data_IF_541916702198
#
_entry.id   IF_541916702198
#
_cell.length_a   1.000
_cell.length_b   1.000
_cell.length_c   1.000
_cell.angle_alpha   90.00
_cell.angle_beta   90.00
_cell.angle_gamma   90.00
#
_symmetry.space_group_name_H-M   'P 1'
#
loop_
_entity.id
_entity.type
_entity.pdbx_description
1 polymer ?
#
# COMPACT_ATOMS: atom_id res chain seq x y z
N UNK A 1 -5.89 -11.26 15.07
CA UNK A 1 -5.39 -11.43 13.55
C UNK A 1 -4.70 -10.68 13.39
N UNK A 2 -3.54 -10.96 12.36
CA UNK A 2 -2.83 -9.91 11.87
C UNK A 2 -3.52 -9.61 10.98
N UNK A 3 -3.11 -7.90 10.30
CA UNK A 3 -3.21 -6.96 8.85
C UNK A 3 -2.98 -8.03 7.94
N UNK A 4 -3.15 -7.93 6.81
CA UNK A 4 -2.75 -8.37 5.59
C UNK A 4 -2.89 -7.21 4.93
N UNK A 5 -1.54 -6.80 4.12
CA UNK A 5 -1.10 -5.92 3.49
C UNK A 5 -0.19 -6.06 2.40
N UNK A 6 -1.25 -5.27 1.22
CA UNK A 6 -0.63 -5.64 -0.27
C UNK A 6 0.49 -4.73 -0.34
N UNK A 7 1.96 -4.66 -0.29
CA UNK A 7 2.62 -3.84 -0.59
C UNK A 7 3.02 -3.77 -1.69
N UNK A 8 2.96 -2.54 -2.73
CA UNK A 8 3.70 -2.14 -4.24
C UNK A 8 4.85 -1.08 -4.36
N UNK A 9 6.35 -2.10 -4.56
CA UNK A 9 7.14 -1.06 -4.40
C UNK A 9 7.91 -2.33 -5.50
N UNK A 10 8.54 -0.58 -6.76
CA UNK A 10 8.86 -1.67 -7.90
C UNK A 10 10.65 -1.63 -7.67
N UNK A 11 11.07 -1.24 -6.69
CA UNK A 11 12.52 -1.27 -6.01
C UNK A 11 12.64 -2.33 -5.44
N UNK A 12 13.56 -3.42 -5.49
CA UNK A 12 13.87 -4.46 -5.14
C UNK A 12 14.16 -4.60 -3.53
N UNK A 13 15.43 -3.72 -3.49
CA UNK A 13 15.64 -3.47 -1.99
C UNK A 13 15.15 -3.00 -0.71
N UNK A 14 14.30 -1.57 -1.53
CA UNK A 14 13.04 -1.29 -0.65
C UNK A 14 11.69 -1.88 -0.38
N UNK A 15 11.61 -2.79 -1.37
CA UNK A 15 10.17 -3.82 -0.98
C UNK A 15 11.43 -4.88 -0.04
N UNK A 16 11.91 -5.57 -0.54
CA UNK A 16 12.21 -6.22 0.62
C UNK A 16 12.81 -5.82 2.12
N UNK A 17 13.14 -4.52 2.25
CA UNK A 17 13.53 -3.64 3.03
C UNK A 17 12.32 -3.42 4.35
N UNK A 18 11.42 -3.10 3.35
CA UNK A 18 9.95 -2.91 3.99
C UNK A 18 9.26 -3.90 4.66
N UNK A 19 9.47 -4.56 3.75
CA UNK A 19 8.11 -6.15 3.61
C UNK A 19 8.79 -6.89 4.84
N UNK A 20 10.51 -6.82 5.04
CA UNK A 20 10.99 -7.53 6.02
C UNK A 20 10.42 -6.85 7.30
N UNK A 21 10.44 -5.36 7.68
CA UNK A 21 10.04 -4.85 8.34
C UNK A 21 8.56 -4.74 9.50
N UNK A 22 7.86 -4.89 8.25
CA UNK A 22 6.70 -4.96 8.09
C UNK A 22 6.38 -6.22 9.18
N UNK A 23 6.91 -7.72 8.49
CA UNK A 23 6.75 -9.13 9.02
C UNK A 23 7.47 -9.05 10.47
N UNK A 24 8.53 -8.26 10.65
CA UNK A 24 8.80 -8.58 12.39
C UNK A 24 7.92 -7.42 13.03
N UNK A 25 6.76 -7.05 12.80
CA UNK A 25 6.01 -6.75 13.75
C UNK A 25 4.17 -7.89 13.92
N UNK A 26 4.48 -8.64 12.74
CA UNK A 26 3.82 -9.38 12.31
C UNK A 26 2.79 -9.22 11.87
N UNK A 27 2.58 -8.15 10.67
CA UNK A 27 2.02 -7.78 9.78
C UNK A 27 2.13 -9.00 8.76
N UNK A 28 1.14 -9.30 8.08
CA UNK A 28 0.82 -10.40 6.85
C UNK A 28 0.96 -9.68 5.66
N UNK A 29 2.05 -9.72 4.83
CA UNK A 29 2.42 -8.90 3.73
C UNK A 29 2.99 -9.74 2.61
N UNK A 30 1.85 -9.10 1.84
CA UNK A 30 2.45 -9.68 0.14
C UNK A 30 2.36 -8.39 -0.40
N UNK A 31 3.70 -8.69 -1.00
CA UNK A 31 4.46 -7.50 -1.94
C UNK A 31 4.36 -8.31 -3.40
N UNK A 32 4.36 -6.75 -4.41
CA UNK A 32 4.11 -6.39 -5.46
C UNK A 32 5.07 -5.71 -6.02
N UNK A 33 5.79 -6.63 -7.05
CA UNK A 33 6.83 -5.16 -8.14
C UNK A 33 5.83 -4.14 -8.48
N UNK A 34 5.06 -4.36 -9.29
CA UNK A 34 4.06 -3.52 -10.28
C UNK A 34 3.03 -3.57 -10.19
N UNK A 35 2.07 -3.22 -10.87
CA UNK A 35 0.62 -2.62 -11.23
C UNK A 35 0.28 -4.29 -11.58
N UNK A 36 0.47 -4.93 -12.55
CA UNK A 36 -0.08 -6.49 -13.28
C UNK A 36 -0.35 -6.87 -11.81
N UNK A 37 1.00 -7.58 -11.14
CA UNK A 37 1.08 -8.25 -10.04
C UNK A 37 0.10 -7.45 -8.90
N UNK A 38 -0.31 -6.86 -8.63
CA UNK A 38 -0.86 -6.24 -7.42
C UNK A 38 -2.14 -6.18 -8.09
N UNK A 39 -2.22 -6.09 -9.27
CA UNK A 39 -4.00 -5.95 -9.54
C UNK A 39 -4.66 -7.72 -9.70
N UNK A 40 -3.73 -8.67 -9.81
CA UNK A 40 -3.80 -10.32 -10.25
C UNK A 40 -4.03 -10.50 -8.61
N UNK A 41 -3.36 -10.05 -7.55
CA UNK A 41 -3.02 -10.53 -6.47
C UNK A 41 -4.78 -10.23 -5.51
N UNK A 42 -5.27 -8.57 -5.78
CA UNK A 42 -6.34 -8.02 -5.53
C UNK A 42 -7.83 -9.05 -5.64
N UNK A 43 -7.90 -9.49 -7.20
CA UNK A 43 -8.20 -10.75 -7.32
C UNK A 43 -8.34 -11.93 -6.91
N UNK A 44 -6.90 -12.22 -6.31
CA UNK A 44 -7.26 -13.69 -5.44
C UNK A 44 -6.99 -13.59 -3.60
N UNK A 45 -6.93 -12.40 -3.64
CA UNK A 45 -6.78 -12.21 -1.65
C UNK A 45 -7.76 -11.05 -1.17
N UNK A 46 -7.73 -10.98 -0.02
CA UNK A 46 -8.37 -10.10 0.74
C UNK A 46 -7.55 -9.44 1.10
N UNK A 47 -7.22 -7.68 1.41
CA UNK A 47 -6.36 -7.61 2.28
C UNK A 47 -7.07 -6.07 3.09
N UNK A 48 -6.94 -5.89 4.17
CA UNK A 48 -7.06 -4.36 4.68
C UNK A 48 -6.10 -3.12 4.49
N UNK A 49 -5.08 -3.62 3.87
CA UNK A 49 -4.34 -2.51 3.72
C UNK A 49 -3.99 -2.41 2.44
N UNK A 50 -3.74 -1.75 1.40
CA UNK A 50 -2.68 -1.51 0.23
C UNK A 50 -1.94 -0.28 0.32
N UNK A 51 -0.83 -0.28 0.61
CA UNK A 51 0.49 0.71 0.57
C UNK A 51 1.15 0.57 -0.38
N UNK A 52 0.86 1.85 -1.59
CA UNK A 52 1.74 1.53 -3.17
C UNK A 52 2.23 3.12 -3.41
N UNK A 53 3.49 2.61 -3.59
CA UNK A 53 3.93 3.89 -4.72
C UNK A 53 2.66 4.36 -5.59
N UNK A 54 3.18 5.54 -5.92
CA UNK A 54 2.27 6.38 -6.92
C UNK A 54 3.10 5.79 -7.96
N UNK A 55 3.92 6.20 -8.60
CA UNK A 55 4.69 5.51 -9.88
C UNK A 55 5.09 4.46 -9.78
N UNK A 56 4.52 3.72 -10.81
CA UNK A 56 4.73 2.16 -10.79
C UNK A 56 5.28 1.98 -12.53
N UNK A 57 6.37 0.65 -12.77
CA UNK A 57 6.80 0.81 -14.24
C UNK A 57 5.70 0.46 -15.32
N UNK A 58 4.35 -0.28 -14.62
CA UNK A 58 3.18 -0.23 -15.33
C UNK A 58 2.25 0.22 -15.56
N UNK A 59 2.51 1.82 -14.58
CA UNK A 59 1.01 2.27 -14.40
C UNK A 59 1.09 2.95 -12.99
N UNK A 60 0.11 3.71 -12.86
CA UNK A 60 0.17 3.93 -11.32
C UNK A 60 -0.59 3.77 -9.99
N UNK A 61 -0.14 4.24 -9.09
CA UNK A 61 -0.83 4.03 -7.77
C UNK A 61 -2.32 4.17 -7.91
N UNK A 62 -2.30 5.93 -8.40
CA UNK A 62 -3.85 6.36 -8.43
C UNK A 62 -4.61 5.56 -9.03
N UNK A 63 -4.63 4.47 -10.12
CA UNK A 63 -5.49 4.04 -11.23
C UNK A 63 -5.28 2.41 -9.97
N UNK A 64 -3.86 2.65 -9.44
CA UNK A 64 -4.41 0.98 -8.66
C UNK A 64 -5.21 0.95 -7.33
N UNK A 65 -5.55 2.64 -6.59
CA UNK A 65 -6.16 2.64 -5.21
C UNK A 65 -7.55 2.36 -5.87
N UNK A 66 -7.89 2.93 -7.31
CA UNK A 66 -9.61 3.10 -7.78
C UNK A 66 -9.84 1.19 -7.98
N UNK A 67 -9.01 0.80 -8.78
CA UNK A 67 -9.53 -0.41 -8.82
C UNK A 67 -9.24 -1.56 -7.29
N UNK A 68 -8.26 -1.07 -6.44
CA UNK A 68 -8.06 -1.74 -5.19
C UNK A 68 -10.02 -1.90 -4.61
N UNK A 69 -10.65 -0.70 -4.39
CA UNK A 69 -11.02 -0.12 -4.08
C UNK A 69 -12.74 -0.34 -4.49
N UNK A 70 -12.32 -0.97 -5.62
CA UNK A 70 -14.04 -1.34 -6.76
C UNK A 70 -14.24 -2.79 -5.83
N UNK A 71 -12.80 -2.99 -5.87
CA UNK A 71 -12.48 -4.76 -5.66
C UNK A 71 -13.17 -4.87 -4.11
N UNK A 72 -12.68 -4.55 -3.52
CA UNK A 72 -12.59 -4.69 -1.58
C UNK A 72 -12.63 -3.55 -0.78
N UNK A 73 -13.42 -3.50 0.12
CA UNK A 73 -12.58 -2.57 0.60
C UNK A 73 -11.41 -2.57 1.97
N UNK A 74 -11.21 -1.80 1.81
CA UNK A 74 -9.42 -1.41 2.42
C UNK A 74 -8.84 0.11 2.64
N UNK A 75 -8.15 0.02 3.29
CA UNK A 75 -7.47 0.90 3.89
C UNK A 75 -6.10 1.61 2.73
N UNK A 76 -6.12 2.63 1.97
CA UNK A 76 -5.38 2.69 1.13
C UNK A 76 -4.46 3.71 2.00
N UNK A 77 -2.86 3.74 1.26
CA UNK A 77 -1.60 4.19 1.31
C UNK A 77 -0.81 4.41 0.89
N UNK A 78 -0.80 5.40 0.00
CA UNK A 78 0.78 6.47 -1.03
C UNK A 78 1.74 6.78 -0.45
N UNK A 79 2.78 6.04 -1.17
CA UNK A 79 3.91 6.92 -0.92
C UNK A 79 4.69 7.18 -2.10
N UNK A 80 4.82 8.32 -1.87
CA UNK A 80 5.33 9.45 -2.92
C UNK A 80 7.47 9.62 -3.10
N UNK A 81 7.34 9.72 -3.51
CA UNK A 81 8.51 9.99 -4.15
C UNK A 81 9.72 11.33 -3.74
N UNK A 82 8.88 12.38 -4.33
CA UNK A 82 9.87 13.92 -3.65
C UNK A 82 9.01 14.43 -3.24
N UNK A 83 7.83 14.00 -3.12
CA UNK A 83 7.23 15.47 -2.01
C UNK A 83 6.42 16.56 -2.62
N UNK A 84 6.86 16.95 -4.39
CA UNK A 84 6.70 18.18 -5.29
C UNK A 84 5.43 18.31 -5.63
N UNK A 85 4.43 17.76 -5.14
CA UNK A 85 2.96 17.88 -5.39
C UNK A 85 2.27 17.39 -6.93
N UNK A 86 3.41 16.96 -7.33
CA UNK A 86 2.70 16.36 -8.68
C UNK A 86 1.95 14.70 -8.15
N UNK A 87 2.63 14.00 -7.46
CA UNK A 87 2.68 12.63 -6.86
C UNK A 87 1.30 12.46 -6.18
N UNK A 88 0.82 14.28 -5.31
CA UNK A 88 -0.07 14.23 -4.78
C UNK A 88 -1.74 14.64 -5.69
N UNK A 89 -1.78 14.83 -6.32
CA UNK A 89 -2.60 15.07 -7.49
C UNK A 89 -3.07 13.86 -8.25
N UNK A 90 -4.08 13.80 -8.49
CA UNK A 90 -5.49 14.44 -7.64
C UNK A 90 -5.48 13.10 -6.64
N UNK A 91 -4.66 12.54 -5.63
CA UNK A 91 -4.87 11.90 -4.89
C UNK A 91 -5.67 12.23 -3.84
N UNK A 92 -5.89 13.13 -3.72
CA UNK A 92 -7.18 13.49 -2.13
C UNK A 92 -8.34 12.95 -2.62
N UNK A 93 -8.40 13.30 -4.01
CA UNK A 93 -10.55 12.70 -4.07
C UNK A 93 -10.00 11.07 -4.79
N UNK A 94 -8.81 10.40 -4.84
CA UNK A 94 -8.86 9.69 -5.94
C UNK A 94 -8.93 7.97 -4.80
N UNK A 95 -8.71 8.04 -3.36
CA UNK A 95 -8.80 6.63 -2.84
C UNK A 95 -8.11 6.91 -2.08
N UNK A 96 -7.40 7.10 -1.66
CA UNK A 96 -5.94 7.42 -0.99
C UNK A 96 -6.35 7.45 0.25
N UNK A 97 -6.50 7.26 1.57
CA UNK A 97 -6.56 7.79 2.72
C UNK A 97 -5.49 7.97 3.98
N UNK A 98 -4.00 8.00 3.24
CA UNK A 98 -2.99 8.26 3.68
C UNK A 98 -2.10 8.54 2.93
N UNK A 99 -1.03 9.38 3.32
CA UNK A 99 0.10 10.20 1.86
C UNK A 99 1.36 10.10 2.60
N UNK A 100 2.22 9.28 2.59
CA UNK A 100 4.01 9.63 2.95
C UNK A 100 4.76 9.84 1.99
N UNK A 101 5.56 11.09 2.10
CA UNK A 101 6.75 10.82 1.57
C UNK A 101 7.97 10.10 1.97
N UNK A 102 8.50 9.86 1.03
CA UNK A 102 9.80 8.96 1.29
C UNK A 102 10.75 9.68 1.70
N UNK A 103 11.57 9.24 2.94
CA UNK A 103 11.61 7.63 3.21
C UNK A 103 10.71 7.52 4.45
N UNK A 104 9.88 6.36 4.31
CA UNK A 104 8.70 6.38 4.94
C UNK A 104 9.07 6.49 6.51
N UNK A 105 7.92 7.39 7.23
CA UNK A 105 8.28 7.48 8.92
C UNK A 105 7.80 5.96 9.20
N UNK A 106 7.69 4.87 9.70
CA UNK A 106 7.80 3.44 9.85
C UNK A 106 6.96 3.90 11.44
N UNK A 107 7.66 4.71 12.65
CA UNK A 107 6.55 5.10 13.67
C UNK A 107 5.21 5.07 13.28
N UNK A 108 4.81 6.45 12.01
CA UNK A 108 3.70 7.12 11.64
C UNK A 108 2.89 6.09 11.09
N UNK A 109 3.67 5.20 10.12
CA UNK A 109 2.99 3.69 9.70
C UNK A 109 2.21 2.80 10.86
N UNK A 110 3.13 2.69 11.50
CA UNK A 110 2.80 1.55 12.40
C UNK A 110 1.59 2.03 13.42
N UNK A 111 1.42 3.66 13.55
CA UNK A 111 0.65 4.28 14.52
C UNK A 111 -0.68 3.93 13.60
N UNK A 112 -0.74 4.28 12.59
CA UNK A 112 -2.22 4.65 11.67
C UNK A 112 -2.08 3.12 11.46
N UNK A 113 -1.63 1.93 11.27
CA UNK A 113 -2.25 0.24 10.98
C UNK A 113 -2.78 -0.13 12.31
N UNK A 114 -2.02 0.87 13.78
CA UNK A 114 -2.62 -0.19 14.72
C UNK A 114 -4.52 0.44 14.94
N UNK A 115 -4.53 1.36 14.04
CA UNK A 115 -6.02 1.69 14.23
C UNK A 115 -6.96 1.03 13.33
N UNK A 116 -6.38 0.15 12.21
CA UNK A 116 -7.39 -1.06 11.40
C UNK A 116 -7.28 -1.92 11.91
N UNK A 117 -8.64 -2.46 11.99
CA UNK A 117 -9.41 -3.55 12.15
C UNK A 117 -9.45 -4.62 10.95
N UNK A 118 -9.01 -5.78 11.07
CA UNK A 118 -8.77 -6.61 10.01
C UNK A 118 -9.67 -7.42 9.64
N UNK A 119 -10.02 -7.19 8.60
CA UNK A 119 -11.30 -7.72 7.79
C UNK A 119 -11.31 -9.41 7.77
N UNK A 120 -10.17 -9.93 7.66
CA UNK A 120 -10.64 -11.30 7.84
C UNK A 120 -9.88 -12.34 9.08
N UNK A 121 -10.24 -11.33 10.08
CA UNK A 121 -9.70 -11.80 11.25
C UNK A 121 -10.54 -13.14 11.87
N UNK A 122 -12.13 -13.19 11.74
CA UNK A 122 -12.91 -13.82 11.46
C UNK A 122 -12.57 -15.52 11.96
#
# INVERSE_FOLDING_TARGET
MALRILFVEDHTHSRQTVSRLLRHFHYDVVAAPDYRTASALLDKWQFDVLLSDIRLPDGDGWNLVTVAKSKQPLVAIALTGLGTGKDEKPGLSCGFDHYFVKPLDFYRLRAILRGIVSRHSE
#
